data_IF_470144838342
#
_entry.id   IF_470144838342
#
_cell.length_a   1.000
_cell.length_b   1.000
_cell.length_c   1.000
_cell.angle_alpha   90.00
_cell.angle_beta   90.00
_cell.angle_gamma   90.00
#
_symmetry.space_group_name_H-M   'P 1'
#
loop_
_entity.id
_entity.type
_entity.pdbx_description
1 polymer ?
#
# COMPACT_ATOMS: atom_id res chain seq x y z
N UNK A 1 0.72 13.63 3.99
CA UNK A 1 2.11 14.19 2.72
C UNK A 1 3.20 14.10 3.89
N UNK A 2 3.29 15.16 4.60
CA UNK A 2 4.79 15.04 6.07
C UNK A 2 4.88 13.95 6.26
N UNK A 3 4.40 13.14 6.92
CA UNK A 3 4.85 11.37 6.98
C UNK A 3 5.13 10.86 6.01
N UNK A 4 4.43 11.10 4.73
CA UNK A 4 5.33 10.21 3.46
C UNK A 4 6.48 10.52 2.93
N UNK A 5 6.71 12.09 3.27
CA UNK A 5 8.23 13.31 2.47
C UNK A 5 8.99 12.33 3.95
N UNK A 6 8.81 12.53 4.98
CA UNK A 6 9.89 11.78 6.06
C UNK A 6 10.26 10.52 5.83
N UNK A 7 9.36 9.58 5.17
CA UNK A 7 9.47 8.44 5.23
C UNK A 7 10.39 8.00 3.98
N UNK A 8 9.89 8.95 2.74
CA UNK A 8 10.86 8.90 1.90
C UNK A 8 12.50 9.60 1.72
N UNK A 9 12.83 10.34 2.70
CA UNK A 9 13.84 10.74 3.15
C UNK A 9 14.43 9.89 3.56
N UNK A 10 14.03 9.19 4.73
CA UNK A 10 14.57 8.34 5.72
C UNK A 10 14.81 7.08 4.91
N UNK A 11 14.18 6.64 3.77
CA UNK A 11 14.84 5.44 3.01
C UNK A 11 16.18 5.63 2.34
N UNK A 12 16.58 7.02 2.11
CA UNK A 12 17.59 7.30 1.37
C UNK A 12 18.68 7.22 2.46
N UNK A 13 18.32 7.02 3.59
CA UNK A 13 19.77 6.29 4.69
C UNK A 13 19.59 5.43 4.64
N UNK A 14 18.68 4.35 3.95
CA UNK A 14 18.69 3.09 4.59
C UNK A 14 19.99 2.40 4.40
N UNK A 15 21.17 1.50 5.30
CA UNK A 15 22.34 1.18 5.06
C UNK A 15 22.12 0.48 4.14
N UNK A 16 23.14 -0.03 3.08
CA UNK A 16 23.81 -1.07 2.55
C UNK A 16 23.89 -2.14 3.11
N UNK A 17 22.93 -3.14 1.82
CA UNK A 17 23.14 -4.28 2.07
C UNK A 17 22.04 -5.09 2.97
N UNK A 18 21.17 -4.53 3.57
CA UNK A 18 20.04 -4.52 3.97
C UNK A 18 18.70 -4.88 3.34
N UNK A 19 18.17 -6.33 3.87
CA UNK A 19 17.39 -7.03 2.77
C UNK A 19 15.90 -6.09 3.26
N UNK A 20 15.11 -6.28 1.30
CA UNK A 20 13.89 -5.52 1.66
C UNK A 20 12.79 -6.38 2.42
N UNK A 21 12.58 -7.85 2.50
CA UNK A 21 11.96 -8.12 3.20
C UNK A 21 12.29 -8.07 4.71
N UNK A 22 13.36 -7.75 5.59
CA UNK A 22 13.97 -7.48 6.43
C UNK A 22 13.81 -5.90 6.97
N UNK A 23 13.39 -4.74 5.60
CA UNK A 23 13.13 -3.75 6.31
C UNK A 23 11.42 -3.69 6.01
N UNK A 24 11.28 -4.64 5.71
CA UNK A 24 9.18 -4.17 5.65
C UNK A 24 8.85 -5.11 6.99
N UNK A 25 9.78 -6.10 7.56
CA UNK A 25 9.60 -6.64 9.04
C UNK A 25 9.62 -5.76 10.08
N UNK A 26 10.94 -4.90 9.98
CA UNK A 26 11.35 -3.85 10.99
C UNK A 26 10.51 -2.98 10.95
N UNK A 27 9.66 -2.03 9.85
CA UNK A 27 8.48 -1.74 9.66
C UNK A 27 7.42 -1.56 10.53
N UNK A 28 6.99 -3.26 10.36
CA UNK A 28 5.95 -3.88 10.58
C UNK A 28 5.76 -3.92 12.20
N UNK A 29 7.17 -4.28 12.90
CA UNK A 29 7.55 -3.77 14.19
C UNK A 29 7.34 -2.65 14.71
N UNK A 30 8.42 -2.12 14.22
CA UNK A 30 7.93 -0.45 14.77
C UNK A 30 6.42 0.34 14.62
N UNK A 31 5.81 -0.12 14.10
CA UNK A 31 4.44 0.06 13.73
C UNK A 31 3.89 -0.34 14.93
N UNK A 32 3.88 -1.34 14.81
CA UNK A 32 3.22 -2.54 16.05
C UNK A 32 3.11 -1.67 17.10
N UNK A 33 4.47 -1.48 17.64
CA UNK A 33 4.99 -0.73 18.84
C UNK A 33 4.54 0.46 18.60
N UNK A 34 4.48 1.80 18.18
CA UNK A 34 3.92 2.72 18.02
C UNK A 34 2.47 2.91 18.05
N UNK A 35 1.55 1.76 17.69
CA UNK A 35 0.21 1.58 17.76
C UNK A 35 0.14 1.17 18.87
N UNK A 36 0.28 0.00 19.51
CA UNK A 36 0.24 -0.49 21.03
C UNK A 36 -0.10 0.52 21.94
N UNK A 37 0.19 1.83 22.28
CA UNK A 37 -0.12 2.69 23.47
C UNK A 37 -1.53 3.41 23.10
N UNK A 38 -1.26 3.61 21.64
CA UNK A 38 -3.00 3.82 21.42
C UNK A 38 -3.83 2.93 21.13
N UNK A 39 -3.63 1.50 21.46
CA UNK A 39 -4.56 0.50 20.97
C UNK A 39 -4.87 0.33 22.97
N UNK A 40 -4.05 0.36 23.34
CA UNK A 40 -4.18 0.11 25.11
C UNK A 40 -4.98 1.12 25.41
N UNK A 41 -4.92 2.89 25.14
CA UNK A 41 -5.73 3.52 25.16
C UNK A 41 -7.16 3.96 24.84
N UNK A 42 -7.56 3.25 24.10
CA UNK A 42 -8.79 2.75 23.20
C UNK A 42 -10.07 0.94 24.60
N UNK A 43 -9.14 0.46 24.83
CA UNK A 43 -9.45 -0.79 25.46
C UNK A 43 -9.75 -0.03 26.64
N UNK A 44 -9.10 0.89 27.72
CA UNK A 44 -9.33 1.77 29.22
C UNK A 44 -10.37 2.63 28.74
N UNK A 45 -10.80 3.19 27.83
CA UNK A 45 -12.39 3.58 26.90
C UNK A 45 -13.66 2.43 26.90
N UNK A 46 -13.39 1.57 27.29
CA UNK A 46 -14.19 0.42 26.60
C UNK A 46 -14.90 0.00 26.14
N UNK A 47 -13.44 0.46 24.57
CA UNK A 47 -13.91 -0.41 22.92
C UNK A 47 -13.06 -1.62 22.86
N UNK A 48 -13.62 -2.32 22.45
CA UNK A 48 -12.90 -4.12 22.28
C UNK A 48 -13.52 -4.20 20.72
N UNK A 49 -12.25 -5.08 20.36
CA UNK A 49 -12.27 -5.60 19.09
C UNK A 49 -13.30 -6.68 19.46
N UNK A 50 -13.97 -6.58 18.14
CA UNK A 50 -14.83 -7.90 17.74
C UNK A 50 -14.55 -8.79 17.05
N UNK A 51 -13.28 -9.73 18.05
CA UNK A 51 -12.92 -10.87 17.67
C UNK A 51 -13.72 -12.02 16.73
N UNK A 52 -14.18 -12.02 15.27
CA UNK A 52 -14.89 -12.94 14.68
C UNK A 52 -14.38 -13.47 13.41
N UNK A 53 -14.56 -14.34 13.43
CA UNK A 53 -14.07 -14.94 11.95
C UNK A 53 -13.84 -14.66 10.37
N UNK A 54 -14.87 -13.54 10.63
CA UNK A 54 -14.79 -12.35 9.59
C UNK A 54 -13.65 -11.63 9.69
N UNK A 55 -13.65 -10.59 10.25
CA UNK A 55 -12.58 -9.46 11.07
C UNK A 55 -10.87 -10.59 11.00
N UNK A 56 -11.19 -11.43 11.43
CA UNK A 56 -9.39 -11.96 11.51
C UNK A 56 -9.27 -13.11 10.11
N UNK A 57 -10.17 -13.08 9.39
CA UNK A 57 -10.29 -13.77 8.32
C UNK A 57 -9.84 -11.98 6.99
N UNK A 58 -10.42 -11.02 7.21
CA UNK A 58 -10.05 -10.11 6.92
C UNK A 58 -8.52 -9.07 6.65
N UNK A 59 -8.41 -9.70 8.57
CA UNK A 59 -7.14 -9.40 8.89
C UNK A 59 -5.83 -10.11 7.59
N UNK A 60 -5.84 -11.24 8.24
CA UNK A 60 -5.18 -12.07 7.24
C UNK A 60 -4.67 -11.62 5.67
N UNK A 61 -6.44 -11.28 5.20
CA UNK A 61 -6.37 -11.46 3.97
C UNK A 61 -5.35 -10.07 3.68
N UNK A 62 -5.39 -8.88 4.36
CA UNK A 62 -4.62 -7.48 4.06
C UNK A 62 -3.10 -7.52 4.22
N UNK A 63 -2.86 -8.54 5.51
CA UNK A 63 -1.97 -8.90 6.02
C UNK A 63 -0.67 -9.57 4.95
N UNK A 64 -1.57 -10.66 4.33
CA UNK A 64 -1.11 -11.89 3.31
C UNK A 64 -1.07 -11.08 1.78
N UNK A 65 -2.14 -10.24 1.23
CA UNK A 65 -2.24 -10.09 0.27
C UNK A 65 -1.47 -8.93 -0.03
N UNK A 66 -2.26 -7.57 -0.08
CA UNK A 66 -1.22 -6.31 -0.68
C UNK A 66 -0.14 -5.88 0.76
N UNK A 67 -0.38 -6.57 1.56
CA UNK A 67 1.20 -6.13 2.70
C UNK A 67 2.20 -6.85 2.17
N UNK A 68 2.02 -8.48 2.60
CA UNK A 68 3.51 -8.94 2.08
C UNK A 68 3.55 -9.39 0.87
N UNK A 69 2.54 -9.96 -0.20
CA UNK A 69 2.69 -10.18 -1.53
C UNK A 69 3.02 -9.06 -2.15
N UNK A 70 2.24 -8.10 -2.11
CA UNK A 70 2.27 -6.66 -2.78
C UNK A 70 3.50 -6.52 -2.64
N UNK A 71 4.11 -6.37 -1.81
CA UNK A 71 5.48 -5.81 -1.23
C UNK A 71 6.57 -6.89 -2.57
N UNK A 72 6.53 -8.04 -1.96
CA UNK A 72 6.94 -9.24 -2.89
C UNK A 72 7.13 -8.78 -4.13
N UNK A 73 6.19 -9.05 -4.89
CA UNK A 73 5.84 -8.75 -6.55
C UNK A 73 6.53 -6.91 -6.64
N UNK A 74 5.98 -6.33 -6.41
CA UNK A 74 6.62 -4.94 -6.49
C UNK A 74 7.91 -5.13 -5.94
N UNK A 75 8.69 -5.45 -5.09
CA UNK A 75 10.28 -5.35 -5.03
C UNK A 75 11.80 -6.01 -6.95
N UNK A 76 10.29 -7.19 -6.76
CA UNK A 76 10.50 -8.21 -8.23
C UNK A 76 10.49 -6.99 -9.02
N UNK A 77 9.49 -6.38 -9.40
CA UNK A 77 9.14 -5.73 -10.63
C UNK A 77 10.21 -4.76 -10.64
N UNK A 78 10.58 -3.78 -9.25
CA UNK A 78 11.35 -2.98 -9.42
C UNK A 78 12.70 -3.55 -9.99
N UNK A 79 13.41 -5.16 -9.88
CA UNK A 79 14.57 -5.65 -9.86
C UNK A 79 14.47 -5.68 -11.65
N UNK A 80 13.30 -6.05 -12.23
CA UNK A 80 13.20 -5.97 -13.82
C UNK A 80 13.23 -5.08 -14.65
N UNK A 81 12.33 -4.38 -13.89
CA UNK A 81 11.91 -2.86 -15.32
C UNK A 81 12.73 -1.38 -14.68
N UNK A 82 13.58 -1.75 -13.14
CA UNK A 82 13.74 -0.74 -12.25
C UNK A 82 12.73 0.38 -11.65
N UNK A 83 13.33 1.22 -10.50
CA UNK A 83 12.54 1.58 -9.59
C UNK A 83 11.65 2.61 -10.46
N UNK A 84 12.13 3.74 -11.75
CA UNK A 84 11.32 4.54 -11.88
C UNK A 84 10.41 4.22 -13.05
N UNK A 85 10.12 3.14 -13.10
CA UNK A 85 9.22 2.61 -13.99
C UNK A 85 8.06 1.58 -13.21
N UNK A 86 8.59 0.88 -12.54
CA UNK A 86 7.96 0.66 -11.40
C UNK A 86 7.10 0.96 -10.22
N UNK A 87 7.90 2.06 -9.91
CA UNK A 87 7.10 3.56 -9.38
C UNK A 87 5.41 4.31 -10.19
N UNK A 88 5.94 4.02 -11.19
CA UNK A 88 4.88 4.64 -12.08
C UNK A 88 3.48 3.61 -12.17
N UNK A 89 3.50 2.11 -12.01
CA UNK A 89 2.22 1.20 -12.43
C UNK A 89 1.89 1.48 -10.38
N UNK A 90 2.42 2.09 -9.60
CA UNK A 90 1.53 2.20 -8.03
C UNK A 90 0.55 2.95 -8.35
N UNK A 91 0.54 4.25 -9.41
CA UNK A 91 -0.15 5.06 -9.47
C UNK A 91 -1.60 4.28 -10.76
N UNK A 92 -1.73 3.36 -10.74
CA UNK A 92 -2.49 2.28 -10.88
C UNK A 92 -3.37 1.76 -10.05
N UNK A 93 -3.02 2.14 -8.32
CA UNK A 93 -3.75 1.32 -7.37
C UNK A 93 -5.23 2.13 -7.05
N UNK A 94 -5.79 2.89 -7.95
CA UNK A 94 -6.74 3.50 -7.60
C UNK A 94 -7.60 2.91 -9.12
N UNK A 95 -7.13 2.99 -9.86
CA UNK A 95 -8.04 2.28 -11.45
C UNK A 95 -8.41 0.80 -10.63
N UNK A 96 -7.72 -0.26 -10.09
CA UNK A 96 -7.68 -1.94 -9.63
C UNK A 96 -8.44 -1.21 -8.90
N UNK A 97 -8.36 -0.44 -7.66
CA UNK A 97 -9.43 -0.48 -6.71
C UNK A 97 -11.14 0.13 -7.23
N UNK A 98 -11.15 0.79 -8.13
CA UNK A 98 -12.32 1.35 -8.55
C UNK A 98 -13.22 0.25 -9.04
N UNK A 99 -11.87 -0.49 -10.04
CA UNK A 99 -12.33 -1.72 -10.76
C UNK A 99 -13.02 -3.03 -9.34
N UNK A 100 -12.24 -3.22 -8.43
CA UNK A 100 -12.93 -4.11 -7.21
C UNK A 100 -13.70 -3.45 -6.34
N UNK A 101 -14.19 -2.35 -6.28
CA UNK A 101 -15.33 -1.96 -6.10
C UNK A 101 -16.29 -2.28 -6.53
N UNK A 102 -16.18 -1.70 -7.62
CA UNK A 102 -17.70 -2.22 -8.45
C UNK A 102 -17.93 -3.64 -8.92
N UNK A 103 -16.65 -4.32 -9.34
CA UNK A 103 -17.25 -5.94 -8.69
C UNK A 103 -17.66 -6.78 -7.39
N UNK A 104 -16.52 -6.42 -6.44
CA UNK A 104 -17.19 -6.74 -5.21
C UNK A 104 -17.89 -6.52 -4.17
N UNK A 105 -18.03 -5.10 -4.23
CA UNK A 105 -18.99 -4.14 -3.83
C UNK A 105 -20.70 -3.59 -4.38
N UNK A 106 -20.01 -3.77 -5.94
CA UNK A 106 -21.93 -3.26 -6.63
C UNK A 106 -21.50 -1.80 -6.63
N UNK A 107 -20.97 -1.09 -6.16
CA UNK A 107 -20.30 0.49 -6.75
C UNK A 107 -20.68 0.73 -7.45
N UNK A 108 -21.51 2.11 -7.67
CA UNK A 108 -22.01 2.56 -9.36
C UNK A 108 -20.59 3.33 -9.24
N UNK A 109 -19.46 3.44 -10.45
CA UNK A 109 -18.26 4.46 -10.54
C UNK A 109 -19.19 5.37 -11.42
N UNK A 110 -18.72 6.81 -10.50
CA UNK A 110 -18.80 8.29 -11.18
C UNK A 110 -18.25 8.50 -12.49
N UNK A 111 -18.70 9.82 -13.15
CA UNK A 111 -17.84 9.93 -14.22
C UNK A 111 -16.44 10.80 -14.28
N UNK A 112 -16.22 10.88 -12.31
CA UNK A 112 -14.87 11.82 -12.35
C UNK A 112 -13.67 10.41 -11.67
N UNK A 113 -14.50 9.29 -11.78
CA UNK A 113 -13.61 7.96 -11.35
C UNK A 113 -12.99 7.79 -13.02
N UNK A 114 -14.04 7.76 -14.37
CA UNK A 114 -13.31 7.55 -15.72
C UNK A 114 -12.49 8.67 -15.97
N UNK A 115 -12.50 9.92 -15.37
CA UNK A 115 -11.66 11.15 -15.94
C UNK A 115 -10.28 10.88 -15.17
N UNK A 116 -10.02 10.08 -13.98
CA UNK A 116 -8.99 9.96 -13.15
C UNK A 116 -8.40 8.99 -13.48
N UNK A 117 -8.99 7.40 -13.91
CA UNK A 117 -8.35 6.50 -14.44
C UNK A 117 -8.08 6.70 -15.95
N UNK A 118 -8.79 7.85 -16.74
CA UNK A 118 -7.93 8.10 -18.22
C UNK A 118 -6.71 9.38 -17.80
N UNK A 119 -6.76 10.28 -17.14
CA UNK A 119 -5.47 10.65 -16.32
C UNK A 119 -4.14 10.46 -16.20
N UNK A 120 -4.50 9.34 -14.92
CA UNK A 120 -3.30 7.99 -14.95
C UNK A 120 -3.16 7.49 -15.98
N UNK A 121 -3.57 6.67 -16.97
CA UNK A 121 -2.84 6.13 -18.19
C UNK A 121 -2.71 6.95 -19.20
N UNK A 122 -2.57 8.13 -19.59
CA UNK A 122 -2.31 9.31 -20.01
C UNK A 122 -0.87 9.75 -19.37
N UNK A 123 -1.02 9.93 -18.12
CA UNK A 123 0.69 10.25 -17.32
C UNK A 123 1.99 9.28 -17.51
N UNK A 124 1.34 7.90 -17.25
CA UNK A 124 2.06 6.72 -17.45
C UNK A 124 2.88 6.60 -19.26
N UNK A 125 1.72 6.58 -19.70
CA UNK A 125 1.96 6.76 -21.63
C UNK A 125 2.84 8.28 -21.56
N UNK A 126 2.81 9.09 -21.33
CA UNK A 126 3.88 10.19 -21.40
C UNK A 126 5.61 10.28 -20.86
N UNK A 127 5.26 9.36 -19.94
CA UNK A 127 6.04 9.39 -19.58
C UNK A 127 7.19 7.98 -19.72
N UNK A 128 6.80 6.99 -20.14
CA UNK A 128 7.21 5.98 -21.19
C UNK A 128 7.63 5.83 -22.34
N UNK A 129 6.99 7.53 -22.91
CA UNK A 129 7.53 7.73 -24.10
C UNK A 129 9.12 8.53 -24.30
N UNK A 130 9.19 8.84 -23.60
CA UNK A 130 10.40 9.80 -22.98
C UNK A 130 11.86 9.09 -22.04
N UNK A 131 11.57 7.81 -22.47
CA UNK A 131 12.49 7.17 -21.36
C UNK A 131 13.11 5.73 -22.49
#
# INVERSE_FOLDING_TARGET
MLVWAVYTVGLQWRPSGVDPMLMLAAMTVVGVLVLAPAYAWEITQGRHINVNAGALAGIAYVAIFPGFLGYVFYNRGVAEVGANKASLFIHLMPVFGTLLSVVFLGEIPHPYHYAGIALIFAGIWLTMKKG
#
